data_IF_655994048845
#
_entry.id   IF_655994048845
#
_cell.length_a   1.000
_cell.length_b   1.000
_cell.length_c   1.000
_cell.angle_alpha   90.00
_cell.angle_beta   90.00
_cell.angle_gamma   90.00
#
_symmetry.space_group_name_H-M   'P 1'
#
loop_
_entity.id
_entity.type
_entity.pdbx_description
1 polymer ?
#
# COMPACT_ATOMS: atom_id res chain seq x y z
N UNK A 1 -16.10 24.81 -8.62
CA UNK A 1 -14.90 25.49 -9.38
C UNK A 1 -15.56 24.81 -11.34
N UNK A 2 -15.26 26.11 -12.28
CA UNK A 2 -15.24 25.31 -13.78
C UNK A 2 -14.03 24.56 -14.02
N UNK A 3 -14.15 23.77 -15.07
CA UNK A 3 -13.28 23.23 -15.65
C UNK A 3 -12.45 23.63 -15.94
N UNK A 4 -12.99 25.36 -17.31
CA UNK A 4 -12.48 26.06 -18.20
C UNK A 4 -11.61 26.62 -17.76
N UNK A 5 -11.70 26.79 -16.24
CA UNK A 5 -11.17 28.34 -15.50
C UNK A 5 -9.77 27.82 -14.40
N UNK A 6 -9.37 26.63 -14.91
CA UNK A 6 -8.13 25.39 -14.20
C UNK A 6 -6.79 25.79 -15.33
N UNK A 7 -5.88 26.02 -14.47
CA UNK A 7 -4.54 26.42 -15.25
C UNK A 7 -4.34 25.14 -16.39
N UNK A 8 -3.76 24.84 -17.41
CA UNK A 8 -3.04 23.82 -18.23
C UNK A 8 -1.64 23.45 -18.04
N UNK A 9 -1.27 22.37 -18.37
CA UNK A 9 -1.36 21.15 -17.55
C UNK A 9 -1.50 21.36 -16.10
N UNK A 10 -2.94 20.38 -15.74
CA UNK A 10 -3.03 19.96 -14.31
C UNK A 10 -3.48 18.72 -14.27
N UNK A 11 -3.21 18.33 -13.45
CA UNK A 11 -4.10 16.83 -12.61
C UNK A 11 -5.35 17.46 -11.67
N UNK A 12 -6.85 16.91 -12.29
CA UNK A 12 -7.94 17.34 -11.25
C UNK A 12 -8.54 16.16 -10.39
N UNK A 13 -8.45 15.96 -9.30
CA UNK A 13 -9.25 15.28 -8.43
C UNK A 13 -10.34 15.47 -8.05
N UNK A 14 -11.62 15.04 -8.95
CA UNK A 14 -13.23 14.94 -8.27
C UNK A 14 -13.25 14.11 -7.12
N UNK A 15 -12.70 15.01 -5.91
CA UNK A 15 -13.50 14.50 -4.64
C UNK A 15 -14.81 14.13 -4.12
N UNK A 16 -15.81 14.71 -5.36
CA UNK A 16 -17.25 13.89 -5.23
C UNK A 16 -17.20 12.42 -5.89
N UNK A 17 -16.58 12.25 -6.95
CA UNK A 17 -16.36 10.97 -7.20
C UNK A 17 -15.78 9.99 -6.34
N UNK A 18 -14.30 10.33 -5.89
CA UNK A 18 -13.77 9.82 -4.75
C UNK A 18 -14.54 9.40 -3.94
N UNK A 19 -15.49 10.47 -2.95
CA UNK A 19 -16.27 9.96 -1.83
C UNK A 19 -16.84 9.21 -2.54
N UNK A 20 -17.39 8.76 -4.07
CA UNK A 20 -18.37 7.84 -4.15
C UNK A 20 -17.70 6.61 -4.41
N UNK A 21 -16.84 6.63 -4.60
CA UNK A 21 -15.92 5.40 -4.85
C UNK A 21 -15.23 4.96 -3.56
N UNK A 22 -15.67 5.66 -2.55
CA UNK A 22 -14.79 5.15 -0.76
C UNK A 22 -15.78 4.63 -0.49
N UNK A 23 -17.26 4.94 -0.47
CA UNK A 23 -18.16 4.10 0.21
C UNK A 23 -18.79 3.05 -0.31
N UNK A 24 -18.30 3.10 -1.80
CA UNK A 24 -18.22 1.23 -2.25
C UNK A 24 -17.12 0.72 -1.59
N UNK A 25 -15.84 1.31 -1.43
CA UNK A 25 -14.87 0.13 -1.07
C UNK A 25 -15.19 0.33 1.05
N UNK A 26 -15.90 1.42 1.49
CA UNK A 26 -16.27 0.82 3.05
C UNK A 26 -17.37 -0.14 3.06
N UNK A 27 -18.51 0.06 2.23
CA UNK A 27 -19.86 -0.58 1.91
C UNK A 27 -19.01 -2.84 1.84
N UNK A 28 -17.74 -2.78 1.29
CA UNK A 28 -17.09 -3.54 1.08
C UNK A 28 -16.65 -4.53 1.67
N UNK A 29 -15.66 -3.31 2.97
CA UNK A 29 -15.14 -3.77 3.84
C UNK A 29 -15.65 -4.14 5.12
N UNK A 30 -17.13 -3.75 5.19
CA UNK A 30 -18.01 -3.80 6.36
C UNK A 30 -19.06 -5.19 6.04
N UNK A 31 -19.28 -5.45 4.68
CA UNK A 31 -19.93 -6.60 4.61
C UNK A 31 -19.04 -7.63 4.33
N UNK A 32 -17.72 -7.61 4.21
CA UNK A 32 -16.67 -8.99 3.85
C UNK A 32 -15.94 -8.80 5.87
N UNK A 33 -15.99 -8.05 6.44
CA UNK A 33 -15.05 -7.97 7.51
C UNK A 33 -13.89 -8.17 7.61
N UNK A 34 -13.68 -7.57 6.24
CA UNK A 34 -11.99 -7.37 5.88
C UNK A 34 -11.64 -5.84 6.00
N UNK A 35 -9.81 -5.73 5.87
CA UNK A 35 -9.60 -4.25 6.11
C UNK A 35 -9.70 -4.02 5.13
N UNK A 36 -9.09 -2.59 4.18
CA UNK A 36 -8.64 -2.41 3.05
C UNK A 36 -7.73 -0.93 3.32
N UNK A 37 -6.95 -1.32 2.78
CA UNK A 37 -5.43 -0.62 2.72
C UNK A 37 -5.24 0.27 1.16
N UNK A 38 -4.96 1.56 1.49
CA UNK A 38 -4.69 2.66 0.16
C UNK A 38 -3.27 1.91 -0.36
N UNK A 39 -3.10 1.78 -1.47
CA UNK A 39 -1.44 1.15 -2.49
C UNK A 39 -1.36 2.62 -2.87
N UNK A 40 -0.65 2.78 -2.15
CA UNK A 40 0.49 3.88 -2.02
C UNK A 40 0.89 4.34 -3.67
N UNK A 41 1.60 3.39 -4.21
CA UNK A 41 2.02 3.15 -5.82
C UNK A 41 1.35 3.44 -6.45
N UNK A 42 -0.38 3.11 -6.58
CA UNK A 42 -1.42 3.62 -7.13
C UNK A 42 -1.89 5.01 -7.38
N UNK A 43 -2.13 5.54 -5.93
CA UNK A 43 -2.28 6.54 -5.85
C UNK A 43 -1.63 7.35 -4.78
N UNK A 44 -1.29 8.44 -4.63
CA UNK A 44 0.00 8.90 -3.60
C UNK A 44 -0.43 10.93 -3.63
N UNK A 45 -1.80 10.80 -4.03
CA UNK A 45 -1.80 12.30 -3.64
C UNK A 45 -2.17 12.44 -2.27
N UNK A 46 -1.45 12.66 -1.45
CA UNK A 46 -0.99 12.82 0.28
C UNK A 46 -2.13 13.65 0.52
N UNK A 47 -2.72 14.64 -0.19
CA UNK A 47 -3.86 15.83 0.21
C UNK A 47 -5.32 15.01 0.61
N UNK A 48 -5.10 14.21 -0.35
CA UNK A 48 -6.93 13.37 0.41
C UNK A 48 -6.62 12.13 1.23
N UNK A 49 -5.45 11.93 1.77
CA UNK A 49 -5.29 10.91 3.07
C UNK A 49 -5.87 11.26 3.98
N UNK A 50 -6.11 12.19 4.65
CA UNK A 50 -7.25 12.75 5.73
C UNK A 50 -8.89 12.53 5.10
N UNK A 51 -9.16 12.42 4.11
CA UNK A 51 -10.25 12.36 3.39
C UNK A 51 -10.43 10.30 3.00
N UNK A 52 -9.53 10.10 2.67
CA UNK A 52 -9.62 8.08 2.25
C UNK A 52 -9.40 7.72 3.80
N UNK A 53 -8.97 8.01 4.63
CA UNK A 53 -8.68 7.29 6.00
C UNK A 53 -9.77 7.39 6.42
N UNK A 54 -10.71 8.49 6.16
CA UNK A 54 -12.79 8.05 6.65
C UNK A 54 -13.34 6.81 6.57
N UNK A 55 -12.72 6.17 5.36
CA UNK A 55 -12.65 4.86 4.49
C UNK A 55 -12.42 3.91 4.90
N UNK A 56 -11.05 3.82 4.43
CA UNK A 56 -10.60 3.04 5.08
C UNK A 56 -9.05 2.78 5.86
N UNK A 57 -8.48 1.55 6.36
CA UNK A 57 -8.23 1.20 7.65
C UNK A 57 -6.47 1.45 7.26
N UNK A 58 -6.13 1.64 6.49
CA UNK A 58 -4.58 2.64 6.04
C UNK A 58 -4.14 2.32 4.65
N UNK A 59 -3.00 2.50 4.82
CA UNK A 59 -1.96 2.07 3.55
C UNK A 59 -0.81 1.18 3.52
N UNK A 60 -0.93 0.79 2.33
CA UNK A 60 0.77 -0.02 2.37
C UNK A 60 1.36 0.37 0.82
N UNK A 61 3.24 0.53 1.68
CA UNK A 61 4.21 0.71 1.22
C UNK A 61 4.90 -0.09 0.29
N UNK A 62 5.24 0.55 -0.54
CA UNK A 62 6.30 -0.33 -1.29
C UNK A 62 7.91 -0.12 -1.15
N UNK A 63 7.96 0.57 -0.12
CA UNK A 63 9.08 0.87 0.64
C UNK A 63 9.17 2.12 1.73
N UNK A 64 10.38 2.23 2.32
CA UNK A 64 10.62 3.36 3.32
C UNK A 64 9.91 4.94 3.04
N UNK A 65 10.06 5.64 1.75
CA UNK A 65 9.47 6.87 2.16
C UNK A 65 7.94 6.71 1.79
N UNK A 66 7.14 5.98 1.20
CA UNK A 66 5.83 5.66 1.09
C UNK A 66 5.20 5.38 2.43
N UNK A 67 6.32 4.47 3.19
CA UNK A 67 5.79 4.42 4.76
C UNK A 67 5.75 5.36 5.39
N UNK A 68 6.40 6.51 5.18
CA UNK A 68 6.63 7.77 5.84
C UNK A 68 5.64 8.45 5.63
N UNK A 69 5.18 8.19 4.57
CA UNK A 69 4.09 9.21 3.81
C UNK A 69 2.61 9.08 4.42
N UNK A 70 2.87 7.59 4.38
CA UNK A 70 1.20 7.10 4.66
C UNK A 70 1.40 7.12 6.13
N UNK A 71 2.22 7.18 7.24
CA UNK A 71 2.34 7.05 8.52
C UNK A 71 2.19 8.38 9.01
N UNK A 72 3.10 9.73 8.08
CA UNK A 72 2.09 11.15 8.45
C UNK A 72 1.29 11.41 8.06
N UNK A 73 0.84 11.34 6.88
CA UNK A 73 -0.44 12.18 6.46
C UNK A 73 -1.33 11.18 6.69
N UNK A 74 -1.77 10.06 6.83
CA UNK A 74 -3.10 9.16 6.70
C UNK A 74 -3.03 8.64 8.60
N UNK A 75 -1.80 8.60 9.46
CA UNK A 75 -1.29 8.31 10.23
C UNK A 75 -2.69 6.59 11.35
N UNK A 76 -2.71 5.84 10.35
CA UNK A 76 -3.45 4.77 10.19
C UNK A 76 -2.61 3.46 10.24
N UNK A 77 -3.11 2.49 9.89
CA UNK A 77 -1.95 1.01 10.00
C UNK A 77 -1.32 1.42 8.62
N UNK A 78 -0.23 0.75 8.75
CA UNK A 78 0.90 1.05 8.15
C UNK A 78 1.13 -0.31 7.89
N UNK A 79 1.74 -0.64 6.29
CA UNK A 79 1.91 -1.99 5.75
C UNK A 79 2.75 -1.51 4.84
N UNK A 80 4.04 -2.50 4.66
CA UNK A 80 5.02 -2.18 3.95
C UNK A 80 5.68 -4.00 3.31
N UNK A 81 5.45 -3.85 1.70
CA UNK A 81 5.92 -4.89 1.23
C UNK A 81 7.10 -4.03 0.02
N UNK A 82 8.37 -4.73 0.02
CA UNK A 82 9.10 -4.54 -0.83
C UNK A 82 10.55 -5.72 -1.07
N UNK A 83 10.42 -5.98 -2.44
CA UNK A 83 11.16 -7.04 -2.77
C UNK A 83 12.61 -7.25 -2.04
N UNK A 84 13.04 -6.06 -1.85
CA UNK A 84 14.64 -5.91 -0.96
C UNK A 84 13.94 -5.14 0.19
N UNK A 85 15.05 -4.93 1.31
CA UNK A 85 15.11 -4.10 2.59
C UNK A 85 16.44 -3.98 2.72
N UNK A 86 16.86 -2.25 2.59
CA UNK A 86 18.68 -1.87 3.37
C UNK A 86 18.12 -2.33 4.49
N UNK A 87 19.47 -2.54 5.31
CA UNK A 87 19.59 -2.70 6.59
C UNK A 87 19.42 -1.59 7.63
N UNK A 88 19.82 -0.25 6.86
CA UNK A 88 19.11 1.28 7.84
C UNK A 88 17.94 1.38 7.25
N UNK A 89 16.94 0.84 6.19
CA UNK A 89 15.74 1.19 6.21
C UNK A 89 14.64 0.03 7.16
N UNK A 90 14.97 -0.99 7.59
CA UNK A 90 14.41 -1.83 8.40
C UNK A 90 13.93 -1.60 9.39
N UNK A 91 14.79 -1.13 9.85
CA UNK A 91 14.88 -0.34 11.18
C UNK A 91 13.79 0.79 11.90
N UNK A 92 14.07 1.54 10.93
CA UNK A 92 12.68 2.65 10.45
C UNK A 92 11.54 1.93 10.14
N UNK A 93 11.58 1.08 9.32
CA UNK A 93 10.57 0.40 9.14
C UNK A 93 9.43 -0.29 10.30
N UNK A 94 10.06 -1.30 11.21
CA UNK A 94 10.14 -1.25 12.08
C UNK A 94 9.72 -0.35 13.60
N UNK A 95 9.88 1.04 13.14
CA UNK A 95 9.28 2.06 14.21
C UNK A 95 7.60 2.18 13.43
N UNK A 96 7.53 2.60 12.08
CA UNK A 96 6.36 3.34 11.66
C UNK A 96 5.40 2.54 11.02
N UNK A 97 6.00 0.83 10.86
CA UNK A 97 4.84 0.19 10.14
C UNK A 97 4.31 -1.06 10.95
N UNK A 98 3.18 -1.53 11.04
CA UNK A 98 1.96 -2.52 11.76
C UNK A 98 2.63 -3.91 11.26
N UNK A 99 2.82 -4.10 10.29
CA UNK A 99 2.78 -5.18 9.09
C UNK A 99 3.75 -5.06 7.85
N UNK A 100 4.79 -5.90 8.28
CA UNK A 100 5.98 -5.65 7.56
C UNK A 100 6.02 -7.45 6.46
N UNK A 101 6.48 -7.15 4.97
CA UNK A 101 6.04 -9.02 4.38
C UNK A 101 7.40 -9.31 3.45
N UNK A 102 8.15 -9.95 3.83
CA UNK A 102 9.22 -10.37 2.99
C UNK A 102 8.83 -10.92 1.90
N UNK A 103 9.85 -11.09 0.89
CA UNK A 103 10.07 -11.76 -0.04
C UNK A 103 10.89 -12.60 -0.26
N UNK A 104 11.73 -13.29 0.25
CA UNK A 104 12.13 -14.66 1.34
C UNK A 104 12.31 -15.27 2.84
N UNK A 105 12.42 -16.17 2.94
CA UNK A 105 12.91 -16.72 4.32
C UNK A 105 14.21 -16.20 4.40
N UNK A 106 15.14 -15.66 3.27
CA UNK A 106 16.50 -15.42 3.93
C UNK A 106 16.74 -14.37 4.21
N UNK A 107 15.66 -12.66 4.20
CA UNK A 107 15.40 -11.86 4.31
C UNK A 107 14.48 -11.82 5.62
N UNK A 108 13.47 -12.76 5.97
CA UNK A 108 13.52 -12.77 7.17
C UNK A 108 14.09 -13.03 8.11
N UNK A 109 14.75 -14.01 8.23
CA UNK A 109 15.77 -14.56 9.22
C UNK A 109 16.57 -13.79 9.30
N UNK A 110 17.15 -13.05 8.71
CA UNK A 110 18.45 -11.31 8.49
C UNK A 110 17.68 -10.51 8.99
N UNK A 111 16.64 -10.19 9.01
CA UNK A 111 16.10 -9.02 9.79
C UNK A 111 14.75 -9.16 10.70
N UNK A 112 14.08 -10.56 10.84
CA UNK A 112 13.34 -10.42 11.62
C UNK A 112 13.45 -9.79 13.40
N UNK A 113 14.59 -9.58 13.89
CA UNK A 113 15.32 -9.19 15.03
C UNK A 113 15.11 -7.59 15.13
N UNK A 114 15.36 -6.93 14.05
CA UNK A 114 15.15 -5.91 14.32
C UNK A 114 13.61 -4.99 14.31
N UNK A 115 12.72 -6.34 13.78
CA UNK A 115 11.15 -5.49 13.56
C UNK A 115 10.55 -6.71 14.54
N UNK A 116 11.28 -7.02 15.51
CA UNK A 116 10.69 -7.69 16.58
C UNK A 116 9.32 -7.21 17.30
N UNK A 117 8.45 -7.99 17.79
CA UNK A 117 6.73 -7.23 17.89
C UNK A 117 5.99 -6.71 16.94
N UNK A 118 6.67 -6.77 15.85
CA UNK A 118 5.61 -6.36 14.49
C UNK A 118 5.05 -7.57 13.52
N UNK A 119 3.78 -7.74 13.10
CA UNK A 119 3.04 -8.17 12.61
C UNK A 119 3.63 -8.43 10.96
N UNK A 120 4.26 -10.07 11.07
CA UNK A 120 5.20 -10.37 9.93
C UNK A 120 5.20 -10.92 8.91
N UNK A 121 4.78 -11.10 7.51
CA UNK A 121 4.34 -11.76 6.19
C UNK A 121 5.58 -12.62 5.33
N UNK A 122 5.10 -13.58 4.42
CA UNK A 122 5.94 -13.49 3.98
C UNK A 122 5.14 -14.16 2.21
N UNK A 123 6.24 -13.22 1.15
CA UNK A 123 5.21 -13.61 -0.19
C UNK A 123 5.54 -14.58 -0.77
N UNK A 124 4.69 -15.08 -0.84
CA UNK A 124 4.55 -16.51 -2.13
C UNK A 124 4.19 -16.59 -3.36
N UNK A 125 5.02 -16.88 -4.15
CA UNK A 125 4.59 -17.00 -5.74
C UNK A 125 4.42 -18.37 -5.94
N UNK A 126 2.89 -18.61 -6.38
CA UNK A 126 2.58 -19.80 -6.46
C UNK A 126 2.67 -20.48 -8.03
N UNK A 127 3.28 -19.47 -8.48
CA UNK A 127 3.51 -19.79 -10.08
C UNK A 127 2.67 -20.35 -10.82
N UNK A 128 1.26 -19.77 -10.60
CA UNK A 128 0.05 -20.02 -11.30
C UNK A 128 -0.31 -18.67 -11.53
N UNK A 129 -0.79 -18.24 -12.74
CA UNK A 129 -1.43 -17.23 -13.39
C UNK A 129 -2.84 -17.53 -13.34
N UNK A 130 -3.52 -16.48 -13.43
CA UNK A 130 -4.92 -16.22 -13.36
C UNK A 130 -4.71 -15.62 -14.41
N UNK A 131 -3.97 -14.99 -14.86
CA UNK A 131 -3.89 -13.48 -15.96
C UNK A 131 -4.11 -15.09 -17.84
N UNK A 132 -4.74 -14.25 -18.31
CA UNK A 132 -4.54 -14.86 -19.84
C UNK A 132 -3.50 -14.45 -20.65
N UNK A 133 -3.08 -14.55 -21.86
CA UNK A 133 -1.69 -14.55 -22.58
C UNK A 133 -1.24 -13.41 -22.97
N UNK A 134 -1.38 -12.37 -21.94
CA UNK A 134 -0.80 -11.19 -22.11
C UNK A 134 -0.16 -10.78 -20.35
N UNK A 135 0.66 -11.39 -20.41
CA UNK A 135 1.21 -11.48 -18.96
C UNK A 135 2.89 -10.50 -19.01
N UNK A 136 2.78 -9.32 -19.49
CA UNK A 136 3.90 -8.51 -19.10
C UNK A 136 4.35 -7.96 -18.11
N UNK A 137 3.31 -8.04 -16.96
CA UNK A 137 3.31 -7.93 -15.79
C UNK A 137 2.38 -8.91 -15.07
N UNK A 138 2.64 -10.16 -15.07
CA UNK A 138 2.29 -11.80 -14.23
C UNK A 138 3.24 -11.73 -13.58
N UNK A 139 3.08 -11.04 -11.10
CA UNK A 139 3.78 -11.18 -10.31
C UNK A 139 3.75 -12.73 -10.30
N UNK A 140 2.86 -13.83 -10.75
CA UNK A 140 2.82 -15.35 -10.38
C UNK A 140 3.68 -16.16 -11.63
N UNK A 141 4.20 -15.13 -12.50
CA UNK A 141 4.90 -15.76 -13.32
C UNK A 141 6.31 -16.24 -12.69
N UNK A 142 6.70 -17.64 -13.74
CA UNK A 142 7.79 -19.05 -12.69
C UNK A 142 9.16 -17.38 -13.05
N UNK A 143 10.06 -17.59 -11.70
CA UNK A 143 11.09 -16.56 -11.48
C UNK A 143 10.60 -14.95 -10.79
N UNK A 144 9.57 -14.58 -10.82
CA UNK A 144 8.88 -13.46 -10.62
C UNK A 144 9.22 -12.97 -9.12
#
# INVERSE_FOLDING_TARGET
MRMDQLPTPCYVIDEKKLKENLRILKEVREKAGCKILLAQKAFSCFYEYPLIGQYLDGTTASGLYEARLGKEEMGKENHVFAPAYKDGDIKELGEICDHIIFNSFAQLRRHKDAVSGKSLGLRINPECSTQGDHAIYDPCAPGS
#
